data_IF_760401971067
#
_entry.id   IF_760401971067
#
_cell.length_a   1.000
_cell.length_b   1.000
_cell.length_c   1.000
_cell.angle_alpha   90.00
_cell.angle_beta   90.00
_cell.angle_gamma   90.00
#
_symmetry.space_group_name_H-M   'P 1'
#
loop_
_entity.id
_entity.type
_entity.pdbx_description
1 polymer ?
#
# COMPACT_ATOMS: atom_id res chain seq x y z
N UNK A 1 -20.61 -36.88 -1.02
CA UNK A 1 -20.75 -37.19 -2.25
C UNK A 1 -22.21 -36.41 -2.70
N UNK A 2 -21.72 -35.11 -3.60
CA UNK A 2 -22.78 -34.39 -3.77
C UNK A 2 -21.99 -33.58 -4.75
N UNK A 3 -22.22 -33.60 -6.56
CA UNK A 3 -21.63 -33.47 -7.28
C UNK A 3 -21.95 -32.10 -7.85
N UNK A 4 -21.64 -30.87 -7.42
CA UNK A 4 -21.70 -29.52 -8.29
C UNK A 4 -21.25 -29.86 -9.78
N UNK A 5 -22.23 -29.55 -11.08
CA UNK A 5 -21.82 -29.90 -12.19
C UNK A 5 -21.81 -28.08 -12.73
N UNK A 6 -20.58 -28.13 -13.67
CA UNK A 6 -20.25 -26.65 -14.18
C UNK A 6 -20.80 -26.27 -15.31
N UNK A 7 -21.59 -25.75 -14.58
CA UNK A 7 -22.86 -24.72 -15.94
C UNK A 7 -23.19 -23.61 -15.30
N UNK A 8 -22.49 -22.55 -14.30
CA UNK A 8 -22.54 -21.18 -13.92
C UNK A 8 -21.94 -20.49 -14.80
N UNK A 9 -21.15 -20.39 -16.10
CA UNK A 9 -20.24 -19.42 -16.48
C UNK A 9 -20.67 -19.41 -17.51
N UNK A 10 -22.01 -19.12 -18.06
CA UNK A 10 -22.39 -18.73 -19.33
C UNK A 10 -23.51 -18.19 -20.01
N UNK A 11 -23.52 -17.17 -18.58
CA UNK A 11 -24.39 -15.65 -19.71
C UNK A 11 -24.07 -14.36 -18.67
N UNK A 12 -22.94 -13.80 -18.80
CA UNK A 12 -22.77 -12.12 -18.32
C UNK A 12 -21.40 -11.71 -19.28
N UNK A 13 -21.76 -11.55 -20.72
CA UNK A 13 -21.18 -10.51 -21.56
C UNK A 13 -22.34 -9.89 -22.78
N UNK A 14 -23.02 -8.56 -21.73
CA UNK A 14 -23.42 -7.88 -22.34
C UNK A 14 -23.86 -6.83 -21.37
N UNK A 15 -23.21 -6.46 -20.80
CA UNK A 15 -23.42 -4.94 -20.06
C UNK A 15 -22.69 -4.39 -19.32
N UNK A 16 -22.02 -3.36 -18.48
CA UNK A 16 -20.83 -2.84 -17.81
C UNK A 16 -20.86 -3.27 -16.11
N UNK A 17 -20.76 -4.05 -16.17
CA UNK A 17 -20.58 -4.84 -14.77
C UNK A 17 -19.55 -4.57 -14.00
N UNK A 18 -19.05 -4.05 -12.92
CA UNK A 18 -18.53 -3.59 -11.43
C UNK A 18 -18.21 -5.26 -11.15
N UNK A 19 -17.12 -4.91 -10.75
CA UNK A 19 -17.11 -5.83 -9.48
C UNK A 19 -15.74 -5.86 -8.17
N UNK A 20 -16.80 -5.18 -7.58
CA UNK A 20 -17.07 -4.90 -5.83
C UNK A 20 -17.13 -6.10 -4.94
N UNK A 21 -16.12 -6.43 -3.88
CA UNK A 21 -16.69 -6.76 -3.06
C UNK A 21 -16.56 -6.29 -2.00
N UNK A 22 -17.58 -5.39 -1.83
CA UNK A 22 -18.03 -4.33 -0.31
C UNK A 22 -17.85 -3.72 0.40
N UNK A 23 -17.20 -2.30 0.67
CA UNK A 23 -16.66 -1.08 0.96
C UNK A 23 -17.07 -1.09 2.59
N UNK A 24 -16.36 0.05 3.16
CA UNK A 24 -16.80 1.56 2.46
C UNK A 24 -15.20 2.40 2.50
N UNK A 25 -14.84 2.83 1.81
CA UNK A 25 -13.85 4.82 1.74
C UNK A 25 -13.04 3.96 0.02
N UNK A 26 -12.53 5.75 -0.16
CA UNK A 26 -13.05 5.51 -1.48
C UNK A 26 -12.09 5.36 -2.76
N UNK A 27 -12.24 4.79 -3.83
CA UNK A 27 -12.07 4.57 -4.89
C UNK A 27 -10.67 5.39 -5.74
N UNK A 28 -9.90 4.53 -5.94
CA UNK A 28 -9.06 5.67 -7.46
C UNK A 28 -9.24 4.61 -8.35
N UNK A 29 -9.81 5.45 -9.59
CA UNK A 29 -10.32 5.57 -10.77
C UNK A 29 -8.44 5.82 -11.86
N UNK A 30 -7.76 5.21 -12.68
CA UNK A 30 -7.27 6.06 -13.54
C UNK A 30 -7.55 5.49 -14.63
N UNK A 31 -8.38 6.67 -15.53
CA UNK A 31 -8.72 6.90 -16.85
C UNK A 31 -6.93 6.75 -17.61
N UNK A 32 -7.41 6.67 -19.07
CA UNK A 32 -8.18 6.07 -20.37
C UNK A 32 -6.90 6.25 -21.00
N UNK A 33 -6.98 4.89 -22.77
CA UNK A 33 -6.65 5.47 -23.86
C UNK A 33 -7.34 4.42 -24.52
N UNK A 34 -8.18 4.23 -25.29
CA UNK A 34 -8.89 3.15 -26.57
C UNK A 34 -8.54 2.11 -26.61
N UNK A 35 -9.09 1.34 -26.07
CA UNK A 35 -9.58 -0.08 -26.39
C UNK A 35 -10.95 -0.54 -27.77
N UNK A 36 -10.46 -0.47 -28.58
CA UNK A 36 -11.39 -0.43 -29.51
C UNK A 36 -10.90 -2.32 -30.30
N UNK A 37 -12.37 -3.13 -29.27
CA UNK A 37 -12.42 -4.41 -30.12
C UNK A 37 -12.88 -4.88 -30.89
N UNK A 38 -12.00 -4.81 -31.86
CA UNK A 38 -12.84 -6.00 -33.27
C UNK A 38 -13.17 -7.02 -33.00
N UNK A 39 -14.82 -7.24 -33.18
CA UNK A 39 -14.91 -8.46 -32.59
C UNK A 39 -14.88 -9.36 -34.45
N UNK A 40 -14.03 -9.94 -34.80
CA UNK A 40 -14.35 -11.01 -35.54
C UNK A 40 -13.02 -12.07 -35.50
N UNK A 41 -13.61 -13.07 -34.23
CA UNK A 41 -13.27 -14.43 -34.23
C UNK A 41 -14.04 -15.31 -34.53
N UNK A 42 -14.83 -15.66 -35.07
CA UNK A 42 -15.61 -17.23 -35.82
C UNK A 42 -15.61 -17.07 -37.26
N UNK A 43 -14.38 -16.97 -37.18
CA UNK A 43 -14.07 -18.19 -39.04
C UNK A 43 -12.35 -18.24 -38.53
N UNK A 44 -12.03 -19.46 -38.53
CA UNK A 44 -10.42 -20.10 -39.05
C UNK A 44 -10.42 -21.11 -38.44
N UNK A 45 -10.72 -22.28 -38.96
CA UNK A 45 -10.10 -23.55 -39.06
C UNK A 45 -9.15 -23.79 -39.82
N UNK A 46 -7.84 -23.19 -39.29
CA UNK A 46 -6.72 -23.73 -39.40
C UNK A 46 -5.36 -22.83 -39.69
N UNK A 47 -4.52 -23.08 -38.50
CA UNK A 47 -3.42 -23.10 -38.93
C UNK A 47 -2.50 -22.65 -36.92
N UNK A 48 -1.53 -23.94 -36.38
CA UNK A 48 -0.46 -23.28 -35.78
C UNK A 48 -0.75 -23.11 -34.93
N UNK A 49 0.00 -23.52 -33.39
CA UNK A 49 0.88 -23.72 -32.71
C UNK A 49 1.70 -22.36 -32.47
N UNK A 50 0.99 -21.22 -32.08
CA UNK A 50 2.38 -20.24 -31.11
C UNK A 50 1.60 -19.79 -29.99
N UNK A 51 1.73 -20.15 -28.69
CA UNK A 51 1.28 -19.75 -27.47
C UNK A 51 2.33 -18.47 -27.49
N UNK A 52 1.27 -17.46 -27.53
CA UNK A 52 1.90 -16.00 -27.67
C UNK A 52 1.64 -15.79 -26.19
N UNK A 53 2.48 -15.75 -25.48
CA UNK A 53 2.30 -15.34 -24.01
C UNK A 53 2.24 -13.81 -24.02
N UNK A 54 0.92 -13.19 -23.63
CA UNK A 54 0.77 -11.96 -23.53
C UNK A 54 1.61 -10.94 -22.90
N UNK A 55 2.75 -10.11 -22.94
CA UNK A 55 3.79 -9.21 -22.96
C UNK A 55 2.60 -8.38 -22.03
N UNK A 56 3.26 -8.19 -20.67
CA UNK A 56 2.86 -7.37 -19.93
C UNK A 56 2.28 -5.89 -20.48
N UNK A 57 1.21 -5.71 -20.18
CA UNK A 57 1.30 -4.35 -20.19
C UNK A 57 1.29 -3.13 -19.56
N UNK A 58 2.56 -2.73 -20.72
CA UNK A 58 3.37 -1.38 -19.79
C UNK A 58 2.41 -0.34 -18.99
N UNK A 59 2.69 0.19 -17.92
CA UNK A 59 2.25 1.11 -16.99
C UNK A 59 0.35 0.65 -16.30
N UNK A 60 0.53 -0.68 -16.81
CA UNK A 60 -0.93 -1.05 -15.94
C UNK A 60 -0.31 -2.15 -14.57
N UNK A 61 -0.56 -1.97 -13.49
CA UNK A 61 -0.52 -2.32 -12.28
C UNK A 61 -2.16 -3.08 -11.17
N UNK A 62 -1.72 -4.47 -11.06
CA UNK A 62 -2.75 -4.71 -9.86
C UNK A 62 -2.07 -3.97 -8.64
N UNK A 63 -3.04 -3.73 -7.74
CA UNK A 63 -2.25 -3.79 -6.27
C UNK A 63 -3.53 -4.20 -5.43
N UNK A 64 -2.86 -4.91 -4.31
CA UNK A 64 -3.72 -5.96 -3.77
C UNK A 64 -3.84 -5.60 -2.16
N UNK A 65 -4.93 -5.55 -1.23
CA UNK A 65 -4.74 -5.42 0.16
C UNK A 65 -4.22 -6.81 0.47
N UNK A 66 -3.81 -7.14 1.67
CA UNK A 66 -3.19 -8.11 2.05
C UNK A 66 -4.20 -8.78 3.44
N UNK A 67 -4.49 -8.23 4.41
CA UNK A 67 -5.68 -9.34 5.10
C UNK A 67 -7.31 -8.89 4.44
N UNK A 68 -7.92 -10.09 4.73
CA UNK A 68 -9.19 -9.87 4.19
C UNK A 68 -9.80 -9.53 2.52
N UNK A 69 -8.22 -9.67 2.18
CA UNK A 69 -8.61 -9.74 0.60
C UNK A 69 -7.17 -10.66 -0.75
N UNK A 70 -6.61 -10.83 0.01
CA UNK A 70 -5.52 -12.36 -0.53
C UNK A 70 -5.78 -13.21 0.59
N UNK A 71 -6.25 -13.34 1.68
CA UNK A 71 -6.00 -13.88 2.94
C UNK A 71 -7.57 -13.49 4.05
N UNK A 72 -8.07 -14.78 4.69
CA UNK A 72 -8.88 -14.90 5.60
C UNK A 72 -8.29 -14.02 6.61
N UNK A 73 -9.11 -12.77 6.74
CA UNK A 73 -9.07 -12.17 8.27
C UNK A 73 -7.86 -12.79 9.52
N UNK A 74 -6.75 -12.17 9.65
CA UNK A 74 -5.23 -12.74 10.19
C UNK A 74 -5.15 -14.39 10.11
N UNK A 75 -5.56 -14.93 8.91
CA UNK A 75 -5.24 -15.69 8.20
C UNK A 75 -3.86 -16.14 7.56
N UNK A 76 -3.31 -17.39 7.15
CA UNK A 76 -2.16 -17.09 6.01
C UNK A 76 -2.76 -17.61 4.57
N UNK A 77 -2.15 -16.86 3.14
CA UNK A 77 -3.01 -17.42 2.17
C UNK A 77 -3.39 -18.47 1.84
N UNK A 78 -4.35 -19.06 0.94
CA UNK A 78 -4.55 -20.47 0.43
C UNK A 78 -3.32 -21.12 -0.56
N UNK A 79 -2.77 -22.29 -0.68
CA UNK A 79 -2.20 -22.39 -1.82
C UNK A 79 -2.55 -22.35 -3.04
N UNK A 80 -4.19 -21.78 -3.49
CA UNK A 80 -4.92 -21.69 -3.80
C UNK A 80 -4.98 -20.80 -4.95
N UNK A 81 -5.15 -19.25 -3.61
CA UNK A 81 -5.03 -17.99 -4.05
C UNK A 81 -3.11 -17.75 -4.56
N UNK A 82 -1.93 -18.40 -3.90
CA UNK A 82 -0.53 -17.76 -4.00
C UNK A 82 -0.43 -18.78 -5.81
N UNK A 83 -1.03 -19.07 -6.25
CA UNK A 83 -1.12 -20.24 -7.28
C UNK A 83 -1.58 -19.60 -8.52
N UNK A 84 -2.98 -18.69 -7.80
CA UNK A 84 -3.95 -17.58 -8.40
C UNK A 84 -2.85 -16.41 -9.03
N UNK A 85 -2.54 -15.74 -8.20
CA UNK A 85 -1.28 -14.65 -8.26
C UNK A 85 -0.14 -15.27 -8.76
N UNK A 86 0.33 -16.17 -8.80
CA UNK A 86 1.50 -16.51 -9.76
C UNK A 86 1.12 -16.32 -11.02
N UNK A 87 0.18 -17.09 -11.31
CA UNK A 87 -0.61 -16.96 -12.76
C UNK A 87 -0.66 -15.50 -13.85
N UNK A 88 -1.65 -14.99 -12.61
CA UNK A 88 -1.90 -13.82 -12.77
C UNK A 88 -0.21 -12.29 -12.91
N UNK A 89 0.79 -12.95 -12.66
CA UNK A 89 2.02 -12.47 -12.51
C UNK A 89 2.44 -12.17 -13.87
N UNK A 90 2.45 -13.51 -14.71
CA UNK A 90 2.67 -13.81 -16.17
C UNK A 90 2.00 -12.80 -16.95
N UNK A 91 1.30 -12.16 -17.05
CA UNK A 91 0.03 -11.49 -17.82
C UNK A 91 -0.08 -10.04 -17.27
N UNK A 92 0.14 -9.38 -16.19
CA UNK A 92 0.02 -8.52 -15.63
C UNK A 92 1.29 -7.55 -14.85
N UNK A 93 1.68 -6.85 -14.08
CA UNK A 93 2.23 -6.32 -13.26
C UNK A 93 1.31 -6.40 -11.79
N UNK A 94 1.78 -6.93 -10.73
CA UNK A 94 1.19 -7.08 -9.51
C UNK A 94 1.66 -6.47 -8.68
N UNK A 95 1.17 -5.94 -7.56
CA UNK A 95 1.76 -5.93 -5.93
C UNK A 95 0.61 -5.57 -4.63
N UNK A 96 1.50 -5.82 -3.86
CA UNK A 96 0.67 -5.74 -2.79
C UNK A 96 0.97 -4.60 -1.49
N UNK A 97 0.06 -4.45 -0.80
CA UNK A 97 0.13 -3.06 0.15
C UNK A 97 -0.41 -3.11 1.13
N UNK A 98 0.51 -3.57 2.33
CA UNK A 98 -0.28 -3.79 3.49
C UNK A 98 0.29 -2.87 4.63
N UNK A 99 -0.97 -2.08 5.58
CA UNK A 99 -0.31 -1.17 6.81
C UNK A 99 0.63 -2.12 7.69
N UNK A 100 0.76 -3.37 8.05
CA UNK A 100 1.66 -4.08 8.56
C UNK A 100 2.81 -4.23 7.98
N UNK A 101 4.06 -4.43 9.12
CA UNK A 101 5.41 -4.58 9.08
C UNK A 101 5.00 -5.49 7.66
N UNK A 102 6.51 -5.62 7.26
CA UNK A 102 7.13 -6.97 5.95
C UNK A 102 7.12 -8.27 6.55
N UNK A 103 6.73 -8.26 7.96
CA UNK A 103 7.19 -9.66 9.04
C UNK A 103 6.04 -10.15 8.80
N UNK A 104 4.62 -9.04 9.26
CA UNK A 104 3.59 -10.18 9.44
C UNK A 104 2.92 -9.79 7.80
N UNK A 105 3.05 -9.18 6.73
CA UNK A 105 3.18 -9.60 5.18
C UNK A 105 3.36 -10.96 4.62
N UNK A 106 4.43 -10.75 5.03
CA UNK A 106 5.60 -12.31 5.29
C UNK A 106 5.17 -13.43 5.81
N UNK A 107 4.58 -13.31 6.58
CA UNK A 107 3.17 -14.90 7.78
C UNK A 107 2.02 -14.88 6.94
N UNK A 108 1.74 -14.09 6.04
CA UNK A 108 0.36 -14.28 5.28
C UNK A 108 0.89 -14.61 4.62
N UNK A 109 1.50 -14.25 3.26
CA UNK A 109 1.82 -14.38 2.01
C UNK A 109 2.76 -15.21 1.92
N UNK A 110 3.75 -15.44 2.83
CA UNK A 110 4.68 -16.82 2.79
C UNK A 110 6.24 -15.84 2.66
N UNK A 111 7.37 -16.08 3.26
CA UNK A 111 8.74 -15.54 3.08
C UNK A 111 9.68 -14.95 2.04
N UNK A 112 8.86 -15.82 1.02
CA UNK A 112 9.45 -15.18 -0.37
C UNK A 112 8.60 -14.31 -1.30
N UNK A 113 7.09 -13.62 -0.11
CA UNK A 113 6.59 -12.39 -0.71
C UNK A 113 7.51 -11.02 -1.46
N UNK A 114 8.75 -10.72 -1.46
CA UNK A 114 9.46 -9.49 -1.89
C UNK A 114 9.60 -10.14 -3.21
N UNK A 115 10.02 -11.61 -3.21
CA UNK A 115 10.47 -12.05 -5.03
C UNK A 115 9.05 -12.65 -5.38
N UNK A 116 7.75 -13.07 -4.86
CA UNK A 116 6.48 -13.67 -5.34
C UNK A 116 5.60 -12.70 -5.93
N UNK A 117 5.77 -11.02 -5.71
CA UNK A 117 4.96 -10.14 -6.38
C UNK A 117 6.11 -9.31 -7.04
N UNK A 118 5.67 -8.32 -8.43
CA UNK A 118 7.07 -7.46 -8.72
C UNK A 118 6.69 -6.39 -7.41
N UNK A 119 5.46 -5.87 -7.26
CA UNK A 119 5.91 -4.95 -5.84
C UNK A 119 5.16 -5.22 -4.71
N UNK A 120 6.25 -5.08 -3.62
CA UNK A 120 5.51 -5.20 -2.44
C UNK A 120 5.68 -4.22 -1.19
N UNK A 121 4.72 -3.39 -0.79
CA UNK A 121 4.44 -2.32 0.03
C UNK A 121 4.32 -2.71 1.37
N UNK A 122 5.20 -2.48 2.28
CA UNK A 122 4.88 -2.82 3.38
C UNK A 122 4.33 -1.14 4.11
N UNK A 123 4.08 -1.26 5.02
CA UNK A 123 3.29 0.16 6.06
C UNK A 123 2.75 0.70 5.15
N UNK A 124 1.69 1.00 4.44
CA UNK A 124 1.07 1.70 3.43
C UNK A 124 2.00 2.10 2.34
N UNK A 125 3.32 1.78 2.16
CA UNK A 125 4.35 2.18 1.08
C UNK A 125 5.70 2.82 1.70
N UNK A 126 5.60 2.72 2.96
CA UNK A 126 7.08 3.86 3.93
C UNK A 126 7.89 2.83 3.49
N UNK A 127 7.99 1.46 3.40
CA UNK A 127 9.08 0.41 2.87
C UNK A 127 8.47 -0.17 1.52
N UNK A 128 9.31 0.06 0.43
CA UNK A 128 8.59 -0.68 -1.21
C UNK A 128 9.94 -1.38 -1.25
N UNK A 129 9.81 -2.65 -1.91
CA UNK A 129 10.31 -3.80 -2.80
C UNK A 129 9.64 -3.67 -3.94
N UNK A 130 11.12 -3.67 -4.66
CA UNK A 130 10.45 -4.22 -6.11
C UNK A 130 11.42 -5.35 -7.12
N UNK A 131 10.79 -6.40 -7.39
CA UNK A 131 11.82 -7.54 -7.75
C UNK A 131 12.52 -8.38 -7.24
N UNK A 132 12.02 -8.09 -5.43
CA UNK A 132 12.92 -8.37 -4.21
C UNK A 132 13.91 -7.70 -3.64
N UNK A 133 13.86 -6.64 -4.64
CA UNK A 133 14.98 -5.35 -4.04
C UNK A 133 14.27 -4.22 -3.26
N UNK A 134 14.93 -3.54 -1.84
CA UNK A 134 14.28 -2.66 -1.30
C UNK A 134 14.72 -1.72 -2.61
N UNK A 135 13.41 -0.81 -2.85
CA UNK A 135 13.10 0.44 -3.53
C UNK A 135 13.53 2.27 -3.00
N UNK A 136 12.65 2.01 -1.50
CA UNK A 136 12.44 3.00 -0.61
C UNK A 136 12.10 2.56 0.44
N UNK A 137 12.83 3.43 1.29
CA UNK A 137 12.19 3.43 2.97
C UNK A 137 11.71 4.83 3.52
N UNK A 138 10.83 5.35 4.03
CA UNK A 138 10.68 6.52 4.70
C UNK A 138 10.41 6.20 6.17
N UNK A 139 11.09 7.16 7.00
CA UNK A 139 10.03 6.99 8.49
C UNK A 139 9.98 8.13 8.72
N UNK A 140 8.41 8.71 9.63
CA UNK A 140 8.12 10.09 10.43
C UNK A 140 9.26 11.05 11.10
N UNK A 141 10.37 10.21 11.58
CA UNK A 141 11.60 11.14 11.69
C UNK A 141 12.34 11.72 10.29
N UNK A 142 12.51 10.94 9.79
CA UNK A 142 12.99 11.44 7.95
C UNK A 142 12.09 12.23 7.57
N UNK A 143 10.84 12.61 7.81
CA UNK A 143 9.56 13.16 6.77
C UNK A 143 9.77 14.46 8.10
N UNK A 144 9.27 14.17 8.96
CA UNK A 144 8.92 15.53 9.78
C UNK A 144 9.87 16.28 10.12
N UNK A 145 11.19 15.53 11.05
CA UNK A 145 12.66 16.09 11.71
C UNK A 145 12.10 16.38 12.96
N UNK A 146 13.36 16.29 13.70
CA UNK A 146 13.56 16.09 15.50
C UNK A 146 12.95 17.05 15.91
N UNK A 147 12.84 18.32 15.41
CA UNK A 147 12.53 19.80 16.07
C UNK A 147 11.30 19.31 16.30
N UNK A 148 10.67 19.42 15.34
CA UNK A 148 8.88 18.89 14.81
C UNK A 148 8.55 17.99 16.00
N UNK A 149 9.20 16.80 15.69
CA UNK A 149 8.79 15.34 16.51
C UNK A 149 8.85 16.04 18.07
N UNK A 150 10.05 16.78 18.93
CA UNK A 150 10.23 17.13 19.70
C UNK A 150 9.06 18.04 20.55
N UNK A 151 8.55 19.06 19.40
CA UNK A 151 7.42 19.79 19.88
C UNK A 151 6.26 19.36 20.30
N UNK A 152 5.78 18.26 19.27
CA UNK A 152 4.47 17.42 19.43
C UNK A 152 4.95 16.19 20.71
N UNK A 153 5.61 15.86 20.81
CA UNK A 153 6.12 14.65 21.75
C UNK A 153 6.26 15.47 23.12
N UNK A 154 6.39 16.93 23.31
CA UNK A 154 6.55 17.40 24.48
C UNK A 154 5.68 18.04 24.85
N UNK A 155 4.63 18.78 23.50
CA UNK A 155 3.13 19.03 23.96
C UNK A 155 2.65 18.08 24.23
N UNK A 156 2.42 16.67 24.10
CA UNK A 156 1.55 15.34 24.07
C UNK A 156 1.83 14.88 25.68
N UNK A 157 2.87 15.13 25.91
CA UNK A 157 3.20 14.37 27.08
C UNK A 157 3.16 15.36 28.60
N UNK A 158 3.20 16.88 27.92
CA UNK A 158 2.80 17.60 29.18
C UNK A 158 1.41 17.60 28.89
N UNK A 159 0.05 17.79 28.17
CA UNK A 159 -0.92 17.49 28.17
C UNK A 159 -1.32 16.15 29.14
N UNK A 160 -0.82 15.05 28.68
CA UNK A 160 -1.26 13.77 29.59
C UNK A 160 -0.89 13.88 30.85
N UNK A 161 0.21 14.45 31.05
CA UNK A 161 0.35 14.62 32.58
C UNK A 161 -0.76 15.65 33.59
N UNK A 162 -1.34 16.55 32.15
CA UNK A 162 -2.16 17.54 33.51
C UNK A 162 -3.60 17.10 33.55
N UNK A 163 -3.64 15.42 32.16
CA UNK A 163 -5.28 15.64 32.59
C UNK A 163 -5.52 14.54 33.27
N UNK A 164 -6.89 14.75 34.12
CA UNK A 164 -7.61 13.71 34.96
C UNK A 164 -8.51 12.71 34.41
N UNK A 165 -7.90 11.58 34.76
CA UNK A 165 -8.46 10.16 34.23
C UNK A 165 -8.40 9.07 35.31
N UNK A 166 -8.97 8.59 35.55
CA UNK A 166 -8.81 7.71 36.65
C UNK A 166 -7.46 6.70 36.82
N UNK A 167 -6.94 6.38 35.58
CA UNK A 167 -6.02 5.34 35.53
C UNK A 167 -5.41 5.94 34.51
N UNK A 168 -3.72 5.68 34.75
CA UNK A 168 -2.49 5.97 33.94
C UNK A 168 -1.60 5.11 34.54
N UNK A 169 -0.96 4.44 33.56
CA UNK A 169 -0.14 3.21 33.57
C UNK A 169 1.00 3.99 32.53
N UNK A 170 1.95 3.30 31.48
CA UNK A 170 2.48 3.51 30.67
C UNK A 170 2.44 3.48 29.30
N UNK A 171 3.97 3.96 28.56
CA UNK A 171 3.90 4.14 27.29
C UNK A 171 2.49 4.49 26.64
N UNK A 172 2.51 6.38 26.98
CA UNK A 172 1.63 7.13 25.99
C UNK A 172 1.89 7.65 25.36
N UNK A 173 3.25 6.91 24.69
CA UNK A 173 3.49 7.84 23.10
C UNK A 173 4.31 6.77 22.71
N UNK A 174 3.53 5.46 21.54
CA UNK A 174 4.65 4.96 21.10
C UNK A 174 5.59 5.47 19.83
N UNK A 175 6.33 5.67 19.63
CA UNK A 175 7.05 5.73 18.34
C UNK A 175 7.19 4.63 17.50
N UNK A 176 6.72 4.73 16.40
CA UNK A 176 6.86 3.73 14.78
C UNK A 176 7.03 4.90 14.12
N UNK A 177 8.07 3.57 12.89
CA UNK A 177 8.46 4.10 11.43
C UNK A 177 7.27 5.05 11.19
N UNK A 178 6.33 4.50 10.92
CA UNK A 178 5.39 5.59 10.18
C UNK A 178 4.56 6.84 10.78
N UNK A 179 4.48 6.81 12.30
CA UNK A 179 3.51 7.07 12.98
C UNK A 179 3.25 6.97 14.22
N UNK A 180 2.82 8.14 15.32
CA UNK A 180 3.31 8.12 16.74
C UNK A 180 1.58 7.51 17.12
N UNK A 181 1.57 6.52 17.75
CA UNK A 181 0.58 6.35 18.81
C UNK A 181 0.39 6.77 20.22
N UNK A 182 -0.96 7.08 20.27
CA UNK A 182 -0.74 8.22 21.41
C UNK A 182 -2.29 7.66 22.49
N UNK A 183 -1.90 7.07 23.49
CA UNK A 183 -2.65 6.88 24.40
C UNK A 183 -2.91 7.51 26.02
N UNK A 184 -3.50 7.72 26.31
CA UNK A 184 -4.16 8.97 27.30
C UNK A 184 -3.77 7.66 28.49
N UNK A 185 -4.65 6.93 28.79
CA UNK A 185 -4.13 5.80 29.88
C UNK A 185 -2.76 5.14 30.05
N UNK A 186 -2.29 4.67 28.20
CA UNK A 186 -0.86 4.44 28.62
C UNK A 186 -1.35 2.84 27.55
N UNK A 187 -0.52 2.41 26.74
CA UNK A 187 -0.56 1.12 26.18
C UNK A 187 -0.10 -0.37 27.02
N UNK A 188 0.37 -0.07 28.44
CA UNK A 188 0.51 -0.57 29.18
C UNK A 188 -0.32 -1.69 30.14
N UNK A 189 -1.42 -0.71 30.23
CA UNK A 189 -2.91 -1.17 30.77
C UNK A 189 -3.19 -2.80 30.77
N UNK A 190 -3.82 -3.04 31.51
CA UNK A 190 -4.47 -4.49 31.26
C UNK A 190 -5.99 -4.30 30.57
N UNK A 191 -6.42 -5.35 30.04
CA UNK A 191 -7.35 -5.03 28.98
C UNK A 191 -8.52 -5.05 29.95
N UNK A 192 -8.81 -5.37 31.06
CA UNK A 192 -9.95 -4.39 32.22
C UNK A 192 -9.53 -3.41 31.83
N UNK A 193 -8.78 -2.94 32.40
CA UNK A 193 -8.25 -1.26 32.25
C UNK A 193 -8.85 -0.48 30.62
N UNK A 194 -8.52 -1.25 29.76
CA UNK A 194 -8.79 -1.09 28.65
C UNK A 194 -10.21 -0.71 28.37
N UNK A 195 -10.97 -1.60 28.51
CA UNK A 195 -12.43 -1.51 28.61
C UNK A 195 -12.88 -0.77 29.52
N UNK A 196 -12.65 -0.38 30.60
CA UNK A 196 -13.02 0.49 31.21
C UNK A 196 -12.81 2.11 30.49
N UNK A 197 -11.53 2.20 30.56
CA UNK A 197 -10.67 3.76 29.46
C UNK A 197 -11.66 3.74 28.55
N UNK A 198 -12.21 2.64 27.68
CA UNK A 198 -13.27 3.22 26.41
C UNK A 198 -14.50 3.27 27.27
N UNK A 199 -14.98 2.37 28.00
CA UNK A 199 -16.57 3.32 28.08
C UNK A 199 -16.06 5.18 29.14
N UNK A 200 -15.06 5.37 29.96
CA UNK A 200 -15.02 6.42 30.17
C UNK A 200 -14.93 7.21 29.15
N UNK A 201 -13.76 7.35 28.43
CA UNK A 201 -13.68 8.02 26.82
C UNK A 201 -14.80 7.93 25.92
N UNK A 202 -15.46 6.81 26.16
CA UNK A 202 -17.07 7.34 25.27
C UNK A 202 -17.81 8.49 25.79
N UNK A 203 -18.27 8.89 27.41
CA UNK A 203 -18.35 9.75 28.15
C UNK A 203 -18.22 10.84 28.11
N UNK A 204 -17.02 10.67 28.68
CA UNK A 204 -15.57 12.16 28.64
C UNK A 204 -15.89 12.29 27.24
N UNK A 205 -15.52 12.26 26.50
CA UNK A 205 -14.68 12.46 25.35
C UNK A 205 -13.06 12.55 25.03
N UNK A 206 -12.38 11.63 26.18
CA UNK A 206 -10.88 12.34 26.42
C UNK A 206 -9.79 12.53 25.62
N UNK A 207 -10.06 11.21 24.58
CA UNK A 207 -9.37 11.41 22.85
C UNK A 207 -9.93 12.03 22.03
N UNK A 208 -11.01 12.42 21.97
CA UNK A 208 -11.91 13.18 20.46
C UNK A 208 -11.20 14.88 21.22
N UNK A 209 -11.51 14.72 22.74
CA UNK A 209 -10.45 16.20 22.68
C UNK A 209 -9.19 16.52 22.50
N UNK A 210 -8.42 15.95 23.44
CA UNK A 210 -7.24 15.60 23.15
C UNK A 210 -6.81 16.20 21.48
N UNK A 211 -7.58 15.34 20.64
CA UNK A 211 -6.84 14.95 19.08
C UNK A 211 -7.55 16.56 18.60
N UNK A 212 -8.72 17.20 18.91
CA UNK A 212 -9.57 18.74 19.00
C UNK A 212 -8.23 19.19 19.20
N UNK A 213 -7.66 19.55 20.27
CA UNK A 213 -6.74 20.43 20.60
C UNK A 213 -5.26 20.56 19.74
N UNK A 214 -4.91 19.40 19.39
CA UNK A 214 -3.62 18.94 18.75
C UNK A 214 -3.87 19.07 17.48
N UNK A 215 -4.91 19.13 16.64
CA UNK A 215 -5.12 19.38 15.34
C UNK A 215 -5.14 20.73 15.03
N UNK A 216 -5.61 21.99 16.20
CA UNK A 216 -5.64 23.08 16.20
C UNK A 216 -4.23 23.60 15.80
N UNK A 217 -3.53 23.13 17.38
CA UNK A 217 -2.28 23.64 17.70
C UNK A 217 -1.28 22.88 16.51
N UNK A 218 -1.20 22.28 16.14
CA UNK A 218 -0.43 21.21 15.03
C UNK A 218 -0.61 21.11 13.48
N UNK A 219 -1.52 22.35 13.37
CA UNK A 219 -2.83 22.62 11.85
C UNK A 219 -1.65 22.94 10.73
N UNK A 220 -0.35 23.40 11.08
CA UNK A 220 0.35 23.76 10.06
C UNK A 220 1.64 22.90 9.58
N UNK A 221 1.55 21.22 10.44
CA UNK A 221 2.23 20.46 10.29
C UNK A 221 1.89 19.10 9.47
N UNK A 222 0.31 19.59 8.92
CA UNK A 222 -0.05 18.67 8.01
C UNK A 222 -0.37 17.26 8.10
N UNK A 223 -0.44 16.91 10.03
CA UNK A 223 -0.87 15.79 10.15
C UNK A 223 -2.36 15.52 10.27
N UNK A 224 -2.16 14.33 9.87
CA UNK A 224 -3.57 13.56 10.41
C UNK A 224 -3.69 12.51 11.59
N UNK A 225 -5.21 12.69 12.33
CA UNK A 225 -5.10 12.59 13.59
C UNK A 225 -6.62 10.95 13.62
N UNK A 226 -6.00 9.95 13.77
CA UNK A 226 -7.42 8.81 13.86
C UNK A 226 -7.39 8.40 15.14
N UNK A 227 -8.75 8.36 15.69
CA UNK A 227 -9.14 7.49 16.55
C UNK A 227 -9.53 5.65 15.90
N UNK A 228 -8.52 4.98 16.94
CA UNK A 228 -8.35 3.92 16.83
C UNK A 228 -8.42 3.48 17.92
N UNK A 229 -9.13 1.72 17.99
CA UNK A 229 -9.14 0.56 19.18
C UNK A 229 -10.03 1.75 19.97
N UNK A 230 -9.72 0.74 21.73
CA UNK A 230 -10.17 1.33 23.02
C UNK A 230 -9.92 2.25 23.68
N UNK A 231 -8.08 2.38 23.21
CA UNK A 231 -7.34 3.40 23.89
C UNK A 231 -6.40 4.70 23.64
N UNK A 232 -6.36 3.95 22.47
CA UNK A 232 -5.54 5.20 21.60
C UNK A 232 -5.93 5.79 20.04
N UNK A 233 -4.84 6.85 19.49
CA UNK A 233 -5.47 7.35 18.22
C UNK A 233 -3.65 7.67 17.54
N UNK A 234 -3.73 7.56 16.34
CA UNK A 234 -2.82 7.41 15.40
C UNK A 234 -2.53 8.83 14.89
N UNK A 235 -1.30 9.74 15.04
CA UNK A 235 -0.82 10.55 14.42
C UNK A 235 0.53 10.51 13.53
N UNK A 236 -0.07 11.07 12.25
CA UNK A 236 0.69 10.56 11.06
C UNK A 236 0.35 11.57 10.10
N UNK A 237 1.92 11.92 9.27
CA UNK A 237 1.33 12.74 7.75
C UNK A 237 0.22 13.18 7.08
N UNK A 238 0.00 13.78 6.31
CA UNK A 238 -1.39 13.65 5.85
C UNK A 238 -0.77 12.68 4.31
N UNK A 239 -1.89 11.59 3.95
CA UNK A 239 -1.34 11.30 2.81
C UNK A 239 -0.67 9.78 3.04
N UNK A 240 -0.31 9.72 4.45
CA UNK A 240 0.64 8.11 4.58
C UNK A 240 -0.54 7.14 4.79
N UNK A 241 -1.49 7.06 3.88
CA UNK A 241 -2.73 5.81 3.95
C UNK A 241 -2.26 4.96 2.81
N UNK A 242 -2.74 4.10 2.91
CA UNK A 242 -2.66 3.73 1.54
C UNK A 242 -2.19 3.79 0.30
N UNK A 243 -2.53 5.04 0.03
CA UNK A 243 -2.68 5.68 -1.18
C UNK A 243 -1.42 6.26 -1.61
N UNK A 244 -0.30 6.29 -0.40
CA UNK A 244 0.85 6.48 -0.53
C UNK A 244 1.92 5.82 -1.36
N UNK A 245 1.54 4.38 -1.36
CA UNK A 245 2.51 3.74 -2.35
C UNK A 245 2.40 3.74 -3.57
N UNK A 246 1.38 5.04 -4.30
CA UNK A 246 1.33 5.11 -5.48
C UNK A 246 2.52 6.50 -5.64
N UNK A 247 2.73 6.66 -4.79
CA UNK A 247 3.78 8.26 -5.51
C UNK A 247 5.28 7.22 -4.79
N UNK A 248 4.99 6.41 -4.38
CA UNK A 248 6.75 5.78 -4.38
C UNK A 248 6.55 4.86 -5.93
N UNK A 249 5.36 4.52 -6.32
CA UNK A 249 5.43 3.63 -7.39
C UNK A 249 5.53 4.27 -9.12
N UNK A 250 5.12 5.58 -8.85
CA UNK A 250 4.94 6.54 -9.87
C UNK A 250 6.42 7.48 -9.85
N UNK A 251 6.79 7.57 -9.36
CA UNK A 251 8.37 8.37 -8.90
C UNK A 251 8.99 7.16 -9.75
N UNK A 252 9.34 6.09 -9.05
CA UNK A 252 9.84 5.11 -9.52
C UNK A 252 9.90 4.94 -11.37
N UNK A 253 8.55 4.64 -11.38
CA UNK A 253 8.61 4.88 -13.00
C UNK A 253 8.92 6.37 -14.19
N UNK A 254 8.91 6.82 -13.64
CA UNK A 254 9.35 7.84 -14.16
C UNK A 254 11.20 8.13 -14.26
N UNK A 255 11.44 7.39 -12.99
CA UNK A 255 12.98 7.50 -12.94
C UNK A 255 13.86 6.14 -13.74
N UNK A 256 12.95 5.54 -13.83
CA UNK A 256 13.41 3.85 -14.96
C UNK A 256 12.78 4.67 -16.34
N UNK A 257 12.36 5.49 -16.51
CA UNK A 257 12.05 6.13 -17.94
C UNK A 257 13.16 7.15 -18.41
N UNK A 258 13.82 8.01 -16.82
CA UNK A 258 14.67 8.82 -17.39
C UNK A 258 16.09 8.06 -17.97
N UNK A 259 16.10 6.39 -17.13
CA UNK A 259 17.78 5.97 -16.97
C UNK A 259 17.59 5.22 -18.68
N UNK A 260 16.47 4.58 -19.18
CA UNK A 260 16.21 4.24 -20.20
C UNK A 260 16.27 4.92 -21.33
N UNK A 261 16.63 6.59 -21.01
CA UNK A 261 16.36 7.84 -21.90
C UNK A 261 17.91 8.03 -22.09
N UNK A 262 18.64 8.16 -21.03
CA UNK A 262 20.05 8.60 -20.89
C UNK A 262 20.63 7.51 -21.69
N UNK A 263 20.21 5.70 -21.32
CA UNK A 263 21.27 4.60 -21.97
C UNK A 263 20.83 5.14 -23.56
N UNK A 264 19.66 5.47 -24.24
CA UNK A 264 19.52 5.41 -25.48
C UNK A 264 20.25 6.88 -26.16
N UNK A 265 20.48 7.94 -25.19
CA UNK A 265 21.24 8.82 -25.91
C UNK A 265 22.35 8.61 -26.11
N UNK A 266 23.36 8.10 -25.00
CA UNK A 266 24.60 7.25 -24.82
C UNK A 266 25.03 6.24 -25.54
N UNK A 267 24.19 5.76 -26.16
CA UNK A 267 24.14 4.52 -27.52
C UNK A 267 24.50 5.21 -28.97
N UNK A 268 23.01 6.37 -28.71
CA UNK A 268 23.09 7.26 -30.19
C UNK A 268 24.49 7.68 -30.47
N UNK A 269 24.95 8.89 -29.28
CA UNK A 269 26.11 9.35 -28.98
C UNK A 269 27.34 8.60 -29.24
N UNK A 270 27.42 7.20 -29.21
CA UNK A 270 28.67 6.38 -29.72
C UNK A 270 28.61 5.60 -30.58
N UNK A 271 27.16 6.23 -31.52
CA UNK A 271 26.91 5.90 -32.95
C UNK A 271 27.19 6.67 -34.06
N UNK A 272 27.26 7.71 -33.64
CA UNK A 272 27.36 9.12 -34.60
C UNK A 272 29.08 9.11 -34.65
N UNK A 273 29.81 8.61 -33.49
CA UNK A 273 31.45 8.99 -33.76
C UNK A 273 32.09 7.83 -34.57
N UNK A 274 31.56 7.12 -34.86
CA UNK A 274 31.97 5.90 -35.75
C UNK A 274 32.19 6.30 -37.54
N UNK A 275 31.70 7.32 -37.79
CA UNK A 275 31.63 7.66 -39.35
C UNK A 275 32.75 8.36 -39.57
N UNK A 276 34.36 7.88 -39.78
CA UNK A 276 35.49 8.32 -40.35
C UNK A 276 35.11 8.66 -41.96
N UNK A 277 35.70 10.08 -42.28
CA UNK A 277 35.56 10.02 -43.36
C UNK A 277 36.50 9.27 -44.11
N UNK A 278 36.34 7.98 -45.34
CA UNK A 278 37.01 7.45 -46.11
C UNK A 278 37.78 8.90 -47.08
N UNK A 279 38.75 8.84 -46.88
CA UNK A 279 39.64 9.29 -48.32
C UNK A 279 40.27 8.43 -49.36
N UNK A 280 39.95 8.98 -50.37
CA UNK A 280 39.68 8.20 -51.46
C UNK A 280 41.08 8.75 -52.57
N UNK A 281 42.11 8.01 -52.66
CA UNK A 281 42.98 7.98 -53.71
C UNK A 281 44.55 8.62 -53.03
#
# INVERSE_FOLDING_TARGET
MSNCHPSFFRSALKAPLYFFLHSPAPFIKVDYCELRFSTSILDCSRKRNQSVMAAKRPGLIALFDVDGTLTAPRKVSTPQMLEFMRELRKVVTIGVVGGSDLVKISEQLGASVTNDYDYVFAENGLVAYKDGKLIGTQSLKTHLGEEKLQEIINFVLHYIADLDIPIKRGTFIEFRSGMLNVSPIGRNCSQVERDEFEKYDKVHNIRPKMVSVLREKFAHFNLTFSIGGQISFDVFPQGWDKTYCLNTWKNFMKFTSLETRLTREEMTLKSTSRREPMVTQ
#
